data_IF_301521030923
#
_entry.id   IF_301521030923
#
_cell.length_a   1.000
_cell.length_b   1.000
_cell.length_c   1.000
_cell.angle_alpha   90.00
_cell.angle_beta   90.00
_cell.angle_gamma   90.00
#
_symmetry.space_group_name_H-M   'P 1'
#
loop_
_entity.id
_entity.type
_entity.pdbx_description
1 polymer ?
#
# COMPACT_ATOMS: atom_id res chain seq x y z
N UNK A 1 -17.55 -16.28 -30.63
CA UNK A 1 -16.53 -15.94 -29.90
C UNK A 1 -16.16 -15.25 -28.42
N UNK A 2 -16.66 -15.96 -27.71
CA UNK A 2 -16.12 -15.18 -26.34
C UNK A 2 -14.66 -14.66 -26.52
N UNK A 3 -14.97 -12.86 -26.43
CA UNK A 3 -13.88 -12.45 -25.83
C UNK A 3 -13.25 -12.82 -24.29
N UNK A 4 -12.29 -13.82 -24.12
CA UNK A 4 -11.53 -14.04 -22.95
C UNK A 4 -11.01 -12.48 -22.54
N UNK A 5 -11.48 -12.04 -21.58
CA UNK A 5 -11.05 -10.83 -21.15
C UNK A 5 -9.95 -11.24 -19.99
N UNK A 6 -9.16 -11.02 -20.75
CA UNK A 6 -7.56 -10.98 -20.29
C UNK A 6 -6.81 -9.89 -18.83
N UNK A 7 -7.43 -10.25 -18.33
CA UNK A 7 -7.39 -8.60 -16.80
C UNK A 7 -6.10 -8.06 -17.14
N UNK A 8 -5.54 -6.92 -17.80
CA UNK A 8 -4.32 -6.06 -17.61
C UNK A 8 -3.92 -6.49 -15.89
N UNK A 9 -2.70 -7.24 -16.43
CA UNK A 9 -1.99 -7.56 -15.34
C UNK A 9 -1.63 -5.86 -14.68
N UNK A 10 -1.97 -5.54 -13.24
CA UNK A 10 -1.28 -4.40 -13.03
C UNK A 10 -0.40 -4.57 -12.54
N UNK A 11 0.56 -3.78 -12.77
CA UNK A 11 2.27 -3.70 -12.39
C UNK A 11 2.25 -3.74 -10.64
N UNK A 12 3.05 -3.88 -10.25
CA UNK A 12 2.88 -3.70 -8.62
C UNK A 12 3.69 -1.87 -8.23
N UNK A 13 2.60 -1.47 -7.95
CA UNK A 13 2.47 -0.11 -7.01
C UNK A 13 3.98 0.44 -6.60
N UNK A 14 5.17 -0.74 -6.38
CA UNK A 14 6.68 -0.43 -5.76
C UNK A 14 7.39 -0.20 -6.88
N UNK A 15 6.70 -0.22 -7.87
CA UNK A 15 7.81 0.16 -9.46
C UNK A 15 8.62 -0.45 -9.65
N UNK A 16 9.01 -2.43 -8.89
CA UNK A 16 9.08 -3.55 -9.24
C UNK A 16 9.43 -4.44 -10.28
N UNK A 17 8.75 -3.48 -11.57
CA UNK A 17 8.02 -4.46 -12.53
C UNK A 17 7.53 -6.05 -12.46
N UNK A 18 7.43 -6.15 -11.01
CA UNK A 18 6.44 -7.37 -10.99
C UNK A 18 4.81 -7.52 -11.50
N UNK A 19 4.31 -8.29 -11.52
CA UNK A 19 2.92 -8.71 -11.59
C UNK A 19 2.05 -9.12 -10.27
N UNK A 20 1.68 -8.73 -9.91
CA UNK A 20 0.40 -8.89 -8.84
C UNK A 20 -0.77 -9.82 -9.15
N UNK A 21 -1.05 -11.16 -8.99
CA UNK A 21 -2.08 -11.78 -9.00
C UNK A 21 -3.23 -11.09 -8.95
N UNK A 22 -3.99 -9.71 -9.31
CA UNK A 22 -5.26 -9.06 -8.47
C UNK A 22 -4.98 -8.07 -7.60
N UNK A 23 -3.65 -7.98 -6.88
CA UNK A 23 -3.55 -7.08 -5.67
C UNK A 23 -2.27 -5.84 -6.17
N UNK A 24 -2.73 -5.13 -5.55
CA UNK A 24 -1.45 -3.57 -5.89
C UNK A 24 0.05 -3.66 -5.60
N UNK A 25 0.02 -4.61 -4.69
CA UNK A 25 1.70 -5.25 -3.98
C UNK A 25 2.00 -6.93 -4.21
N UNK A 26 3.00 -6.79 -4.80
CA UNK A 26 4.03 -8.02 -4.99
C UNK A 26 3.47 -8.85 -3.23
N UNK A 27 3.51 -9.87 -2.92
CA UNK A 27 3.70 -10.77 -1.78
C UNK A 27 4.99 -10.25 -1.20
N UNK A 28 4.96 -9.24 0.17
CA UNK A 28 6.36 -8.96 0.66
C UNK A 28 6.63 -7.78 0.36
N UNK A 29 6.33 -6.74 -0.91
CA UNK A 29 6.55 -5.45 -1.08
C UNK A 29 5.89 -4.45 -0.61
N UNK A 30 4.35 -4.91 -0.19
CA UNK A 30 3.89 -4.12 0.82
C UNK A 30 4.33 -3.71 2.46
N UNK A 31 4.83 -4.49 2.85
CA UNK A 31 5.94 -4.36 4.25
C UNK A 31 7.37 -3.68 3.83
N UNK A 32 7.79 -3.69 2.40
CA UNK A 32 8.75 -2.92 2.39
C UNK A 32 8.31 -1.82 2.04
N UNK A 33 7.53 -1.40 1.55
CA UNK A 33 6.83 -0.14 1.40
C UNK A 33 6.74 0.50 2.85
N UNK A 34 5.63 -0.09 3.40
CA UNK A 34 5.71 0.39 4.90
C UNK A 34 6.67 0.47 5.73
N UNK A 35 7.58 -0.22 5.80
CA UNK A 35 9.09 0.18 6.14
C UNK A 35 9.75 1.46 5.76
N UNK A 36 9.67 1.69 4.41
CA UNK A 36 9.88 3.33 3.90
C UNK A 36 8.83 4.32 3.93
N UNK A 37 8.13 4.54 4.10
CA UNK A 37 7.26 5.32 4.41
C UNK A 37 7.52 5.86 5.89
N UNK A 38 7.47 4.95 6.64
CA UNK A 38 7.80 4.90 8.06
C UNK A 38 9.10 5.46 8.36
N UNK A 39 9.85 5.02 7.54
CA UNK A 39 11.90 5.20 7.85
C UNK A 39 11.61 6.72 6.91
N UNK A 40 10.68 7.05 6.23
CA UNK A 40 10.48 8.33 5.74
C UNK A 40 10.27 9.73 6.90
N UNK A 41 8.76 9.09 7.02
CA UNK A 41 8.06 9.99 7.94
C UNK A 41 9.00 9.99 9.71
N UNK A 42 9.55 8.82 9.73
CA UNK A 42 10.55 9.08 10.50
C UNK A 42 9.92 8.60 11.70
N UNK A 43 8.58 8.51 12.27
CA UNK A 43 8.23 7.67 13.24
C UNK A 43 6.55 7.22 12.77
N UNK A 44 6.26 6.01 13.29
CA UNK A 44 4.56 5.94 13.39
C UNK A 44 3.90 7.10 13.68
N UNK A 45 4.27 7.77 14.82
CA UNK A 45 3.46 8.88 15.85
C UNK A 45 3.10 9.70 14.33
N UNK A 46 4.12 10.38 13.79
CA UNK A 46 4.39 11.42 12.49
C UNK A 46 3.41 11.04 11.44
N UNK A 47 3.66 9.68 11.08
CA UNK A 47 2.89 8.81 10.29
C UNK A 47 1.00 9.27 10.51
N UNK A 48 1.03 8.67 11.58
CA UNK A 48 -0.69 9.31 12.37
C UNK A 48 -0.97 10.38 12.11
N UNK A 49 -0.24 11.25 12.75
CA UNK A 49 -0.27 12.78 12.54
C UNK A 49 -0.49 13.19 11.12
N UNK A 50 0.39 12.98 9.99
CA UNK A 50 -0.11 13.15 8.64
C UNK A 50 -1.19 12.58 7.85
N UNK A 51 -1.48 11.22 7.96
CA UNK A 51 -2.65 10.80 8.37
C UNK A 51 -4.20 11.36 8.73
N UNK A 52 -3.88 11.73 9.60
CA UNK A 52 -5.21 12.56 10.18
C UNK A 52 -5.25 13.85 9.78
N UNK A 53 -3.98 14.58 9.90
CA UNK A 53 -4.21 15.82 8.96
C UNK A 53 -4.88 15.63 7.03
N UNK A 54 -4.41 14.92 6.62
CA UNK A 54 -4.73 14.37 5.70
C UNK A 54 -6.38 13.65 5.26
N UNK A 55 -6.47 13.09 6.32
CA UNK A 55 -7.99 12.78 5.79
C UNK A 55 -9.04 13.28 6.53
N UNK A 56 -8.67 14.27 7.68
CA UNK A 56 -9.84 14.77 8.51
C UNK A 56 -10.24 13.74 9.87
N UNK A 57 -9.76 12.20 9.76
CA UNK A 57 -10.07 11.20 10.63
C UNK A 57 -9.38 10.67 11.61
N UNK A 58 -9.54 10.75 12.72
CA UNK A 58 -8.78 9.95 13.61
C UNK A 58 -8.44 8.71 13.52
N UNK A 59 -7.24 8.42 13.67
CA UNK A 59 -6.97 6.78 13.75
C UNK A 59 -6.70 6.34 14.61
N UNK A 60 -7.85 5.41 15.10
CA UNK A 60 -8.41 5.00 16.26
C UNK A 60 -7.19 3.24 16.07
N UNK A 61 -6.44 3.15 16.79
CA UNK A 61 -5.77 1.78 17.25
C UNK A 61 -6.75 1.07 18.57
N UNK A 62 -7.07 -0.20 17.69
CA UNK A 62 -8.60 -1.19 18.85
C UNK A 62 -6.51 -2.04 19.60
N UNK A 63 -6.64 -1.98 20.44
CA UNK A 63 -6.03 -2.86 21.12
C UNK A 63 -7.43 -3.99 21.60
N UNK A 64 -6.95 -5.45 20.65
CA UNK A 64 -7.95 -6.42 21.03
C UNK A 64 -7.45 -7.42 22.14
#
# INVERSE_FOLDING_TARGET
MATRYRPKLKLCDCGCGGYPRGADYMPGHDVRIYSAIVGHVGSLRNLKEVVERYTGKPVKMSYD
#
